data_IF_261127968552
#
_entry.id   IF_261127968552
#
_cell.length_a   1.000
_cell.length_b   1.000
_cell.length_c   1.000
_cell.angle_alpha   90.00
_cell.angle_beta   90.00
_cell.angle_gamma   90.00
#
_symmetry.space_group_name_H-M   'P 1'
#
loop_
_entity.id
_entity.type
_entity.pdbx_description
1 polymer ?
#
# COMPACT_ATOMS: atom_id res chain seq x y z
N UNK A 1 -0.44 6.44 5.68
CA UNK A 1 0.52 6.06 4.84
C UNK A 1 -0.58 5.91 3.48
N UNK A 2 -0.08 6.26 1.84
CA UNK A 2 -0.54 6.80 1.24
C UNK A 2 -0.85 5.74 -0.04
N UNK A 3 -1.22 5.08 -0.91
CA UNK A 3 -1.44 4.49 -1.53
C UNK A 3 -1.70 5.44 -3.20
N UNK A 4 -1.17 5.39 -4.20
CA UNK A 4 -2.01 6.27 -5.53
C UNK A 4 -2.67 5.64 -6.30
N UNK A 5 -3.82 5.69 -6.64
CA UNK A 5 -4.58 4.89 -7.57
C UNK A 5 -4.11 5.55 -9.14
N UNK A 6 -3.58 4.95 -9.86
CA UNK A 6 -3.02 4.89 -11.45
C UNK A 6 -3.85 4.42 -12.14
N UNK A 7 -3.99 4.89 -13.38
CA UNK A 7 -4.47 4.22 -14.39
C UNK A 7 -4.77 5.21 -15.76
N UNK A 8 -4.83 4.77 -16.93
CA UNK A 8 -5.79 5.56 -18.22
C UNK A 8 -7.14 5.45 -18.13
N UNK A 9 -7.94 6.63 -19.02
CA UNK A 9 -9.37 6.72 -18.48
C UNK A 9 -9.94 5.72 -18.76
N UNK A 10 -10.86 5.84 -18.53
CA UNK A 10 -11.66 4.36 -18.73
C UNK A 10 -11.27 3.02 -18.15
N UNK A 11 -10.14 3.11 -17.56
CA UNK A 11 -10.00 1.61 -17.26
C UNK A 11 -10.81 0.77 -15.77
N UNK A 12 -11.25 1.91 -15.15
CA UNK A 12 -12.17 1.43 -14.06
C UNK A 12 -11.93 1.91 -12.50
N UNK A 13 -10.58 3.39 -12.67
CA UNK A 13 -10.25 3.40 -11.73
C UNK A 13 -11.19 3.97 -11.06
N UNK A 14 -12.03 5.32 -11.28
CA UNK A 14 -12.86 5.63 -10.47
C UNK A 14 -13.86 5.12 -9.96
N UNK A 15 -14.49 4.03 -10.80
CA UNK A 15 -15.15 3.02 -10.23
C UNK A 15 -14.51 2.12 -8.83
N UNK A 16 -13.30 1.79 -9.00
CA UNK A 16 -12.65 1.39 -8.08
C UNK A 16 -12.53 2.30 -6.80
N UNK A 17 -12.25 3.54 -7.20
CA UNK A 17 -12.03 4.31 -6.22
C UNK A 17 -13.44 4.76 -5.21
N UNK A 18 -14.18 4.85 -6.08
CA UNK A 18 -15.66 4.84 -5.77
C UNK A 18 -16.02 3.71 -4.73
N UNK A 19 -16.00 2.51 -4.92
CA UNK A 19 -15.84 1.34 -4.03
C UNK A 19 -14.90 1.21 -2.44
N UNK A 20 -13.51 1.70 -2.70
CA UNK A 20 -13.13 2.13 -1.91
C UNK A 20 -13.37 3.27 -0.93
N UNK A 21 -14.22 4.32 -1.23
CA UNK A 21 -14.58 5.46 -0.33
C UNK A 21 -16.02 5.03 0.25
N UNK A 22 -16.87 3.88 -0.60
CA UNK A 22 -18.00 3.49 0.26
C UNK A 22 -17.61 2.40 1.26
N UNK A 23 -17.03 1.86 0.73
CA UNK A 23 -16.24 0.75 1.87
C UNK A 23 -15.77 1.51 3.01
N UNK A 24 -15.05 2.89 2.78
CA UNK A 24 -14.32 3.73 3.85
C UNK A 24 -15.25 4.07 5.15
N UNK A 25 -14.43 4.18 6.49
CA UNK A 25 -14.64 4.77 7.42
C UNK A 25 -15.19 6.06 7.54
N UNK A 26 -15.76 6.70 8.52
CA UNK A 26 -16.39 7.62 8.72
C UNK A 26 -15.50 8.40 9.06
N UNK A 27 -15.10 9.85 8.51
CA UNK A 27 -14.15 10.91 8.86
C UNK A 27 -14.06 11.14 10.33
N UNK A 28 -15.26 10.90 11.54
CA UNK A 28 -15.27 11.67 12.52
C UNK A 28 -14.88 10.01 13.36
N UNK A 29 -14.49 9.14 12.99
CA UNK A 29 -14.03 8.20 14.10
C UNK A 29 -11.76 8.00 13.38
N UNK A 30 -11.64 9.44 12.92
CA UNK A 30 -10.44 9.35 12.83
C UNK A 30 -9.97 11.57 13.04
N UNK A 31 -9.46 11.52 13.91
CA UNK A 31 -9.13 13.04 14.42
C UNK A 31 -8.42 14.02 13.60
N UNK A 32 -7.85 12.93 12.82
CA UNK A 32 -6.65 14.04 11.71
C UNK A 32 -6.65 13.48 10.21
N UNK A 33 -7.75 12.93 9.91
CA UNK A 33 -8.02 13.20 9.08
C UNK A 33 -8.65 14.28 7.75
N UNK A 34 -8.01 14.83 7.35
CA UNK A 34 -8.21 16.07 6.44
C UNK A 34 -9.58 15.39 5.21
N UNK A 35 -10.85 15.88 5.11
CA UNK A 35 -11.63 15.61 4.24
C UNK A 35 -10.91 16.32 2.86
N UNK A 36 -10.11 15.57 1.80
CA UNK A 36 -9.92 16.03 0.54
C UNK A 36 -11.23 14.62 -0.08
N UNK A 37 -11.70 15.23 -0.85
CA UNK A 37 -12.80 14.01 -1.72
C UNK A 37 -11.69 13.41 -2.72
N UNK A 38 -10.50 13.66 -2.85
CA UNK A 38 -9.49 12.44 -3.74
C UNK A 38 -8.61 11.74 -2.71
N UNK A 39 -9.39 11.66 -1.15
CA UNK A 39 -8.96 10.50 -0.67
C UNK A 39 -9.50 9.82 0.29
N UNK A 40 -9.66 8.18 -0.28
CA UNK A 40 -10.44 6.98 0.28
C UNK A 40 -9.85 6.81 1.52
N UNK A 41 -10.21 6.68 3.04
CA UNK A 41 -9.49 5.84 3.85
C UNK A 41 -10.34 4.83 3.91
N UNK A 42 -9.90 3.32 4.51
CA UNK A 42 -10.73 1.95 4.74
C UNK A 42 -9.40 1.60 5.82
N UNK A 43 -10.65 0.76 6.41
CA UNK A 43 -10.34 -0.11 7.50
C UNK A 43 -9.43 -1.66 6.78
N UNK A 44 -8.47 -2.09 7.62
CA UNK A 44 -7.56 -3.22 7.17
C UNK A 44 -8.21 -4.02 7.73
N UNK A 45 -9.07 -4.88 6.85
CA UNK A 45 -9.45 -6.21 7.91
C UNK A 45 -8.57 -7.21 8.25
N UNK A 46 -8.69 -7.57 9.45
CA UNK A 46 -8.26 -7.90 10.75
C UNK A 46 -8.98 -8.99 11.44
N UNK A 47 -9.54 -10.13 10.97
CA UNK A 47 -9.78 -11.19 12.09
C UNK A 47 -9.33 -11.79 13.53
N UNK A 48 -8.51 -11.21 14.25
CA UNK A 48 -7.76 -11.06 14.80
C UNK A 48 -8.64 -9.92 16.03
N UNK A 49 -8.44 -8.71 15.64
CA UNK A 49 -9.13 -7.59 16.69
C UNK A 49 -10.37 -7.80 16.49
N UNK A 50 -11.13 -8.81 15.56
CA UNK A 50 -12.54 -9.07 15.30
C UNK A 50 -12.76 -9.78 16.93
N UNK A 51 -12.13 -10.98 16.42
CA UNK A 51 -12.13 -12.14 17.66
C UNK A 51 -11.66 -11.18 19.36
N UNK A 52 -10.95 -10.46 19.23
CA UNK A 52 -10.72 -9.63 20.63
C UNK A 52 -12.19 -8.67 20.99
N UNK A 53 -12.51 -8.10 19.65
CA UNK A 53 -14.07 -7.09 20.32
C UNK A 53 -15.00 -8.21 20.65
N UNK A 54 -14.78 -9.24 20.15
CA UNK A 54 -15.95 -10.34 20.34
C UNK A 54 -15.94 -10.78 22.04
N UNK A 55 -14.17 -11.04 22.12
CA UNK A 55 -14.35 -11.20 23.60
C UNK A 55 -14.30 -10.49 24.63
N UNK A 56 -14.13 -8.93 24.60
CA UNK A 56 -13.91 -7.82 25.64
C UNK A 56 -15.29 -6.94 25.10
N UNK A 57 -15.95 -6.77 24.47
CA UNK A 57 -17.27 -6.45 23.98
C UNK A 57 -16.82 -4.68 24.23
N UNK A 58 -15.81 -4.27 23.40
CA UNK A 58 -15.33 -2.96 24.67
C UNK A 58 -16.28 -1.85 23.51
N UNK A 59 -16.20 -0.75 24.55
CA UNK A 59 -16.62 0.57 24.16
C UNK A 59 -16.72 1.19 22.80
N UNK A 60 -14.95 0.92 22.30
CA UNK A 60 -14.50 1.07 21.16
C UNK A 60 -14.09 0.29 20.27
N UNK A 61 -14.07 0.44 19.07
CA UNK A 61 -13.59 -0.59 18.36
C UNK A 61 -13.06 -0.24 17.30
N UNK A 62 -11.21 -0.16 16.86
CA UNK A 62 -10.29 0.97 16.34
C UNK A 62 -9.75 0.09 14.92
N UNK A 63 -10.30 0.01 13.66
CA UNK A 63 -9.14 -1.26 13.32
C UNK A 63 -8.06 -0.45 12.80
N UNK A 64 -6.92 -0.40 12.32
CA UNK A 64 -5.59 -0.05 11.20
C UNK A 64 -6.20 0.43 10.02
N UNK A 65 -5.55 1.40 9.70
CA UNK A 65 -6.25 2.32 8.30
C UNK A 65 -5.11 2.21 7.51
N UNK A 66 -6.00 2.34 5.98
CA UNK A 66 -4.67 2.57 4.58
C UNK A 66 -5.47 4.18 4.24
N UNK A 67 -4.71 4.76 3.38
CA UNK A 67 -4.96 5.83 2.84
C UNK A 67 -5.00 5.19 0.97
N UNK A 68 -5.95 5.65 0.58
CA UNK A 68 -5.92 5.87 -1.27
C UNK A 68 -6.22 7.15 -1.30
N UNK A 69 -5.30 7.50 -2.42
CA UNK A 69 -5.29 8.98 -3.16
C UNK A 69 -5.64 8.45 -4.46
N UNK A 70 -7.11 9.42 -4.95
CA UNK A 70 -7.43 9.25 -6.73
C UNK A 70 -6.54 10.34 -7.21
N UNK A 71 -5.54 9.89 -8.08
CA UNK A 71 -4.36 10.86 -8.72
C UNK A 71 -5.23 9.89 -9.96
N UNK A 72 -5.95 11.81 -10.30
CA UNK A 72 -6.41 12.42 -11.79
C UNK A 72 -5.85 11.59 -13.11
N UNK A 73 -6.67 11.28 -13.99
CA UNK A 73 -6.01 10.28 -15.08
C UNK A 73 -4.99 11.15 -15.92
N UNK A 74 -4.06 10.30 -16.24
CA UNK A 74 -2.87 10.50 -16.78
C UNK A 74 -3.30 10.99 -18.35
N UNK A 75 -3.02 12.17 -18.70
CA UNK A 75 -2.98 12.98 -20.25
C UNK A 75 -1.55 12.57 -20.95
N UNK A 76 -1.46 11.43 -22.03
CA UNK A 76 -0.12 11.52 -23.01
C UNK A 76 0.62 12.64 -23.00
N UNK A 77 1.66 12.57 -23.03
CA UNK A 77 2.16 14.45 -22.58
C UNK A 77 2.14 15.06 -21.95
N UNK A 78 2.30 14.16 -20.39
CA UNK A 78 2.00 15.07 -19.26
C UNK A 78 3.71 15.36 -18.36
N UNK A 79 4.55 15.11 -18.69
CA UNK A 79 5.86 15.32 -18.66
C UNK A 79 6.21 16.51 -19.84
N UNK A 80 5.50 16.69 -20.66
CA UNK A 80 6.02 17.49 -21.39
C UNK A 80 5.38 18.99 -21.13
N UNK A 81 3.63 19.04 -20.73
CA UNK A 81 3.15 20.02 -20.93
C UNK A 81 2.98 20.73 -19.56
N UNK A 82 2.76 22.42 -19.93
CA UNK A 82 2.24 22.78 -18.44
C UNK A 82 0.62 22.93 -17.94
N UNK A 83 1.02 22.32 -16.75
CA UNK A 83 -1.02 22.11 -16.04
C UNK A 83 -0.66 20.58 -15.32
N UNK A 84 -1.66 20.11 -15.81
CA UNK A 84 -2.27 19.00 -15.46
C UNK A 84 -1.43 17.86 -15.53
N UNK A 85 -0.23 17.55 -16.02
CA UNK A 85 0.97 16.86 -16.05
C UNK A 85 1.24 16.61 -14.72
N UNK A 86 1.68 18.16 -14.82
CA UNK A 86 2.82 18.07 -13.54
C UNK A 86 2.05 18.04 -12.21
N UNK A 87 0.66 18.19 -11.90
CA UNK A 87 -0.12 17.75 -11.51
C UNK A 87 -0.28 16.36 -10.58
N UNK A 88 -0.58 15.68 -11.54
CA UNK A 88 -0.28 14.27 -11.79
C UNK A 88 1.04 13.32 -10.97
N UNK A 89 2.23 14.18 -11.91
CA UNK A 89 3.58 13.90 -11.40
C UNK A 89 3.34 14.00 -9.78
N UNK A 90 3.42 15.47 -9.30
CA UNK A 90 2.90 15.90 -7.96
C UNK A 90 2.29 15.31 -6.80
N UNK A 91 1.22 14.75 -7.60
CA UNK A 91 0.69 13.90 -6.62
C UNK A 91 1.20 12.47 -6.27
N UNK A 92 1.45 11.75 -7.61
CA UNK A 92 2.43 10.41 -7.00
C UNK A 92 3.39 10.54 -6.24
N UNK A 93 4.39 11.93 -6.39
CA UNK A 93 5.05 12.06 -5.51
C UNK A 93 4.90 11.67 -3.78
N UNK A 94 3.52 12.44 -3.60
CA UNK A 94 2.78 12.51 -2.38
C UNK A 94 2.71 10.97 -1.82
N UNK A 95 2.55 9.95 -2.52
CA UNK A 95 2.05 8.36 -2.12
C UNK A 95 3.22 7.85 -2.04
N UNK A 96 3.66 6.82 -0.90
CA UNK A 96 4.51 6.16 -0.36
C UNK A 96 4.36 5.09 -1.31
N UNK A 97 3.48 4.35 -1.71
CA UNK A 97 3.52 3.14 -3.25
C UNK A 97 2.05 3.43 -4.49
N UNK A 98 2.30 2.73 -5.22
CA UNK A 98 1.31 2.85 -6.02
C UNK A 98 0.56 1.55 -6.57
N UNK A 99 -1.13 2.25 -6.83
CA UNK A 99 -2.01 0.79 -7.19
C UNK A 99 -2.13 1.41 -8.95
N UNK A 100 -1.14 0.69 -9.93
CA UNK A 100 -1.89 1.01 -11.09
C UNK A 100 -3.17 0.03 -11.57
N UNK A 101 -4.43 0.31 -11.91
CA UNK A 101 -5.17 0.20 -11.95
C UNK A 101 -5.43 -0.40 -13.88
N UNK A 102 -5.21 -1.35 -14.27
CA UNK A 102 -4.87 -1.91 -15.53
C UNK A 102 -6.00 -2.77 -16.22
N UNK A 103 -6.74 -2.27 -17.39
CA UNK A 103 -8.02 -2.80 -17.98
C UNK A 103 -7.70 -4.11 -18.68
N UNK A 104 -8.62 -5.56 -18.07
CA UNK A 104 -7.82 -6.60 -18.87
C UNK A 104 -9.37 -7.29 -18.76
N UNK A 105 -9.91 -6.68 -19.59
CA UNK A 105 -11.36 -7.07 -20.35
C UNK A 105 -11.83 -6.36 -21.53
N UNK A 106 -12.53 -7.03 -22.32
CA UNK A 106 -13.10 -6.06 -23.39
C UNK A 106 -14.87 -6.05 -22.93
N UNK A 107 -15.12 -4.92 -23.30
CA UNK A 107 -16.30 -4.35 -23.41
C UNK A 107 -16.68 -3.32 -24.64
N UNK A 108 -17.29 -3.58 -25.64
CA UNK A 108 -18.24 -2.48 -26.79
C UNK A 108 -18.51 -1.36 -26.08
N UNK A 109 -19.28 -1.25 -24.94
CA UNK A 109 -19.83 -0.23 -24.73
C UNK A 109 -19.41 0.93 -23.69
N UNK A 110 -17.97 0.55 -23.61
CA UNK A 110 -16.77 1.25 -22.57
C UNK A 110 -15.89 1.73 -24.00
N UNK A 111 -15.92 2.48 -24.43
CA UNK A 111 -14.45 3.15 -25.11
C UNK A 111 -13.25 3.12 -24.16
N UNK A 112 -12.24 2.60 -25.44
CA UNK A 112 -10.80 2.41 -24.86
C UNK A 112 -10.21 4.07 -25.37
N UNK A 113 -8.95 4.39 -25.09
CA UNK A 113 -8.62 5.79 -25.39
C UNK A 113 -7.42 5.47 -26.44
N UNK A 114 -6.80 4.30 -26.31
CA UNK A 114 -5.75 4.00 -27.25
C UNK A 114 -7.02 3.11 -28.29
N UNK A 115 -8.41 2.73 -28.67
CA UNK A 115 -9.08 1.74 -29.49
C UNK A 115 -9.18 0.89 -29.28
N UNK A 116 -8.22 -0.28 -28.73
CA UNK A 116 -8.09 -1.84 -28.30
C UNK A 116 -7.77 -2.25 -27.29
N UNK A 117 -8.25 -2.89 -26.56
CA UNK A 117 -7.73 -3.07 -25.04
C UNK A 117 -6.22 -3.72 -25.37
N UNK A 118 -4.98 -3.05 -24.57
CA UNK A 118 -3.88 -4.07 -24.56
C UNK A 118 -3.53 -3.36 -23.16
N UNK A 119 -3.37 -4.24 -21.98
CA UNK A 119 -3.10 -4.15 -20.94
C UNK A 119 -1.78 -3.50 -20.75
N UNK A 120 -0.47 -3.99 -21.54
CA UNK A 120 1.49 -3.88 -21.11
C UNK A 120 1.34 -2.75 -22.01
N UNK A 121 0.52 -2.22 -23.03
CA UNK A 121 0.44 -1.03 -23.80
C UNK A 121 0.34 0.39 -22.93
N UNK A 122 -1.06 0.09 -21.96
CA UNK A 122 -1.37 0.78 -21.58
C UNK A 122 -0.58 1.23 -20.05
N UNK A 123 0.18 0.11 -19.19
CA UNK A 123 1.17 0.21 -18.65
C UNK A 123 2.41 0.97 -18.94
N UNK A 124 2.93 0.73 -20.24
CA UNK A 124 4.03 1.21 -20.82
C UNK A 124 3.63 2.88 -20.86
N UNK A 125 2.57 3.07 -21.84
CA UNK A 125 1.81 4.58 -21.33
C UNK A 125 2.68 5.75 -20.00
N UNK A 126 1.70 4.58 -19.01
CA UNK A 126 2.58 5.33 -17.40
C UNK A 126 3.54 5.35 -17.37
N UNK A 127 4.27 4.36 -17.65
CA UNK A 127 5.34 4.17 -17.25
C UNK A 127 6.44 4.75 -17.47
N UNK A 128 6.08 4.89 -18.73
CA UNK A 128 7.06 5.93 -20.00
C UNK A 128 6.73 7.59 -19.22
N UNK A 129 5.72 7.88 -18.98
CA UNK A 129 5.79 9.45 -18.23
C UNK A 129 6.64 9.77 -16.90
N UNK A 130 6.59 8.47 -16.05
CA UNK A 130 7.04 8.08 -14.72
C UNK A 130 8.77 8.43 -15.41
N UNK A 131 9.42 7.57 -16.30
CA UNK A 131 10.49 7.52 -16.38
C UNK A 131 11.00 9.10 -16.93
N UNK A 132 10.05 10.08 -17.62
CA UNK A 132 10.73 10.61 -18.29
C UNK A 132 10.23 11.87 -16.98
N UNK A 133 10.16 12.07 -16.47
CA UNK A 133 10.27 12.51 -14.96
C UNK A 133 11.52 12.49 -14.22
N UNK A 134 11.54 10.83 -13.90
CA UNK A 134 12.92 10.71 -13.28
C UNK A 134 14.57 10.92 -14.24
N UNK A 135 14.10 10.71 -15.24
CA UNK A 135 15.53 11.19 -16.39
C UNK A 135 15.45 12.59 -15.78
N UNK A 136 14.90 13.51 -15.92
CA UNK A 136 15.24 14.94 -15.40
C UNK A 136 15.98 15.45 -14.08
N UNK A 137 15.09 14.40 -12.91
CA UNK A 137 15.66 14.57 -11.97
C UNK A 137 16.99 14.02 -11.98
N UNK A 138 17.26 12.95 -12.67
CA UNK A 138 18.82 11.79 -12.84
C UNK A 138 19.44 12.74 -12.91
N UNK A 139 19.21 13.42 -14.66
CA UNK A 139 20.03 14.39 -14.87
C UNK A 139 20.93 15.43 -14.08
N UNK A 140 19.82 16.69 -13.08
CA UNK A 140 20.21 17.01 -12.37
C UNK A 140 21.10 16.79 -11.21
N UNK A 141 20.75 15.52 -10.70
CA UNK A 141 21.54 14.74 -9.79
C UNK A 141 23.22 14.54 -10.12
N UNK A 142 23.07 13.94 -11.65
CA UNK A 142 24.18 13.79 -12.07
C UNK A 142 25.20 15.21 -12.25
N UNK A 143 24.33 15.90 -13.05
CA UNK A 143 25.34 17.96 -13.03
C UNK A 143 25.91 18.20 -11.24
N UNK A 144 24.83 17.64 -10.46
CA UNK A 144 25.33 18.41 -9.38
C UNK A 144 26.30 18.11 -8.68
N UNK A 145 26.60 16.15 -8.50
CA UNK A 145 27.37 15.43 -8.30
C UNK A 145 28.88 16.01 -9.08
N UNK A 146 28.67 16.01 -10.69
CA UNK A 146 30.00 16.21 -11.09
C UNK A 146 30.81 17.85 -10.75
N UNK A 147 29.49 18.49 -10.64
CA UNK A 147 30.05 20.01 -10.38
C UNK A 147 31.01 20.06 -8.45
N UNK A 148 30.04 19.23 -7.94
CA UNK A 148 30.54 19.09 -6.44
C UNK A 148 32.17 18.03 -6.73
N UNK A 149 32.25 17.27 -7.24
CA UNK A 149 33.41 15.76 -7.76
C UNK A 149 34.87 17.42 -8.02
N UNK A 150 34.53 18.10 -8.85
CA UNK A 150 35.31 19.50 -8.99
C UNK A 150 36.25 19.84 -7.74
N UNK A 151 35.78 19.84 -6.61
CA UNK A 151 35.92 19.97 -5.07
C UNK A 151 37.42 19.41 -4.95
N UNK A 152 36.95 18.34 -5.16
CA UNK A 152 38.42 16.63 -5.16
C UNK A 152 38.28 15.82 -3.89
N UNK A 153 37.03 15.65 -3.90
CA UNK A 153 35.90 14.65 -3.17
C UNK A 153 35.30 13.33 -3.99
N UNK A 154 36.38 12.32 -3.51
CA UNK A 154 35.56 10.98 -4.20
C UNK A 154 34.70 10.47 -4.01
N UNK A 155 33.60 11.31 -2.97
CA UNK A 155 32.54 10.59 -2.62
C UNK A 155 31.38 10.84 -3.72
N UNK A 156 31.37 12.17 -4.10
CA UNK A 156 30.68 13.04 -5.46
C UNK A 156 31.24 12.17 -6.65
N UNK A 157 32.36 11.74 -7.20
CA UNK A 157 32.79 10.63 -8.34
C UNK A 157 31.68 9.47 -8.01
N UNK A 158 31.47 8.74 -7.45
CA UNK A 158 31.00 7.62 -7.03
C UNK A 158 29.43 7.95 -6.93
N UNK A 159 28.91 8.73 -6.55
CA UNK A 159 27.50 9.18 -6.69
C UNK A 159 27.24 9.87 -8.41
N UNK A 160 28.13 10.40 -8.97
CA UNK A 160 28.34 10.62 -10.40
C UNK A 160 28.22 9.58 -11.45
N UNK A 161 28.96 8.34 -11.12
CA UNK A 161 28.80 7.50 -11.65
C UNK A 161 27.81 6.37 -11.35
N UNK A 162 27.41 5.92 -10.39
CA UNK A 162 25.82 5.86 -10.22
C UNK A 162 24.52 6.04 -10.58
N UNK A 163 24.76 7.62 -10.22
CA UNK A 163 23.61 8.10 -10.98
C UNK A 163 23.66 7.99 -12.48
N UNK A 164 24.70 8.07 -13.63
CA UNK A 164 24.97 7.74 -14.81
C UNK A 164 24.43 6.32 -15.16
N UNK A 165 24.69 5.39 -14.56
CA UNK A 165 24.53 4.23 -14.91
C UNK A 165 22.42 4.02 -14.80
N UNK A 166 22.28 4.59 -13.78
CA UNK A 166 20.93 4.76 -13.93
C UNK A 166 20.06 5.27 -14.74
N UNK A 167 20.57 6.39 -15.18
CA UNK A 167 20.66 7.43 -15.93
C UNK A 167 20.38 6.91 -17.55
N UNK A 168 21.38 5.68 -17.84
CA UNK A 168 21.69 4.72 -18.76
C UNK A 168 20.34 3.72 -18.62
N UNK A 169 20.23 3.37 -17.94
CA UNK A 169 18.98 2.21 -17.73
C UNK A 169 17.52 2.79 -18.00
N UNK A 170 17.69 4.10 -17.89
CA UNK A 170 15.91 5.01 -17.74
C UNK A 170 15.72 5.69 -19.25
N UNK A 171 17.19 5.83 -19.53
CA UNK A 171 17.25 5.97 -21.07
C UNK A 171 16.57 4.95 -22.32
N UNK A 172 16.74 3.47 -21.74
CA UNK A 172 16.45 2.72 -22.70
C UNK A 172 15.25 2.09 -21.99
N UNK A 173 14.29 3.06 -21.62
CA UNK A 173 12.84 2.93 -21.28
C UNK A 173 12.47 2.07 -19.86
N UNK A 174 13.44 1.74 -19.01
CA UNK A 174 13.47 0.70 -17.65
C UNK A 174 13.19 1.40 -17.26
N UNK A 175 12.25 1.18 -16.04
CA UNK A 175 12.00 1.50 -14.73
C UNK A 175 13.15 1.43 -13.31
N UNK A 176 13.09 2.16 -12.66
CA UNK A 176 14.29 2.86 -11.49
C UNK A 176 14.67 1.16 -10.95
N UNK A 177 13.53 0.34 -10.50
CA UNK A 177 13.41 -0.24 -9.81
C UNK A 177 13.63 -2.04 -9.89
N UNK A 178 13.92 -1.94 -11.47
CA UNK A 178 14.68 -2.96 -12.04
C UNK A 178 16.02 -2.67 -12.40
N UNK A 179 16.56 -1.84 -11.83
CA UNK A 179 18.56 -1.17 -12.36
C UNK A 179 18.91 -2.06 -11.31
N UNK A 180 19.83 -3.20 -11.48
CA UNK A 180 20.45 -3.80 -11.27
C UNK A 180 21.73 -3.12 -10.77
N UNK A 181 21.99 -2.98 -9.38
CA UNK A 181 23.23 -2.63 -8.60
C UNK A 181 23.54 -3.07 -7.06
N UNK A 182 24.12 -2.54 -6.46
CA UNK A 182 24.90 -3.23 -5.15
C UNK A 182 23.84 -2.30 -4.23
N UNK A 183 23.59 -2.85 -3.08
CA UNK A 183 22.87 -2.74 -1.91
C UNK A 183 23.10 -1.15 -1.63
N UNK A 184 24.38 -0.97 -2.13
CA UNK A 184 24.88 0.31 -0.94
C UNK A 184 24.36 2.04 -2.35
N UNK A 185 24.57 1.31 -3.56
CA UNK A 185 24.19 2.01 -4.68
C UNK A 185 22.48 2.28 -4.81
N UNK A 186 21.94 1.18 -4.08
CA UNK A 186 20.32 1.08 -4.27
C UNK A 186 19.86 2.40 -3.30
N UNK A 187 20.93 1.95 -1.96
CA UNK A 187 20.70 2.55 -0.68
C UNK A 187 20.79 4.15 -1.20
N UNK A 188 21.99 4.74 -1.86
CA UNK A 188 22.25 5.29 -2.48
C UNK A 188 20.88 6.83 -3.17
N UNK A 189 20.39 5.53 -4.34
CA UNK A 189 19.14 6.05 -5.61
C UNK A 189 18.32 6.35 -4.56
N UNK A 190 17.84 5.51 -3.50
CA UNK A 190 16.31 6.01 -2.68
C UNK A 190 16.39 6.72 -2.43
N UNK A 191 17.81 7.96 -2.32
CA UNK A 191 17.52 9.10 -1.63
C UNK A 191 17.37 10.64 -2.66
N UNK A 192 17.13 9.75 -4.16
CA UNK A 192 16.46 10.55 -4.71
C UNK A 192 14.60 10.62 -5.34
N UNK A 193 14.07 10.06 -4.40
CA UNK A 193 12.39 10.08 -4.39
C UNK A 193 11.82 9.54 -5.73
N UNK A 194 12.15 8.68 -6.53
CA UNK A 194 12.42 8.45 -8.16
C UNK A 194 10.94 7.76 -7.86
N UNK A 195 9.59 8.08 -8.99
CA UNK A 195 8.75 8.24 -9.03
C UNK A 195 8.97 6.43 -9.33
N UNK A 196 9.58 6.03 -10.30
CA UNK A 196 9.36 4.32 -10.91
C UNK A 196 10.63 3.35 -9.72
N UNK A 197 10.78 4.10 -9.02
CA UNK A 197 11.57 2.95 -7.59
C UNK A 197 10.43 2.83 -6.56
N UNK A 198 9.03 3.73 -6.68
CA UNK A 198 8.36 3.46 -5.98
C UNK A 198 7.27 2.14 -6.25
N UNK A 199 6.78 1.07 -5.09
CA UNK A 199 6.64 -0.40 -5.36
C UNK A 199 5.52 0.09 -5.67
N UNK A 200 4.95 -1.04 -6.54
CA UNK A 200 3.67 -0.89 -7.61
C UNK A 200 2.66 -2.13 -7.04
N UNK A 201 1.37 -2.07 -7.03
CA UNK A 201 0.35 -3.40 -7.16
C UNK A 201 -0.38 -3.04 -8.72
N UNK A 202 0.03 -3.67 -9.79
CA UNK A 202 -0.92 -3.73 -10.50
C UNK A 202 -2.17 -4.87 -10.53
N UNK A 203 -3.33 -3.59 -10.28
CA UNK A 203 -4.52 -3.79 -10.12
C UNK A 203 -5.35 -4.54 -11.33
N UNK A 204 -5.30 -5.85 -12.02
CA UNK A 204 -5.90 -6.11 -12.96
C UNK A 204 -7.46 -6.64 -13.54
N UNK A 205 -7.91 -4.83 -13.76
CA UNK A 205 -9.23 -4.80 -13.65
C UNK A 205 -10.48 -5.82 -14.30
N UNK A 206 -10.79 -6.78 -14.50
CA UNK A 206 -11.30 -8.22 -15.09
C UNK A 206 -12.60 -7.78 -14.95
N UNK A 207 -13.78 -8.64 -16.00
CA UNK A 207 -15.01 -8.29 -15.91
C UNK A 207 -15.83 -9.62 -14.78
N UNK A 208 -17.10 -9.36 -14.82
CA UNK A 208 -17.23 -9.98 -13.95
C UNK A 208 -17.36 -11.66 -13.78
N UNK A 209 -17.47 -11.97 -15.29
CA UNK A 209 -17.56 -14.00 -15.62
C UNK A 209 -15.87 -14.16 -15.04
N UNK A 210 -15.14 -13.50 -15.31
CA UNK A 210 -13.67 -13.79 -15.56
C UNK A 210 -12.73 -13.99 -14.27
N UNK A 211 -13.38 -12.92 -13.02
CA UNK A 211 -12.92 -12.54 -11.87
C UNK A 211 -12.57 -14.03 -10.94
N UNK A 212 -13.61 -15.04 -11.08
CA UNK A 212 -13.12 -16.43 -10.53
C UNK A 212 -12.30 -17.03 -10.57
N UNK A 213 -12.12 -17.02 -12.29
CA UNK A 213 -10.86 -17.65 -12.83
C UNK A 213 -10.16 -17.02 -13.45
N UNK A 214 -9.12 -16.07 -12.81
CA UNK A 214 -8.36 -15.35 -14.00
C UNK A 214 -7.10 -15.62 -14.34
N UNK A 215 -7.18 -16.85 -13.92
CA UNK A 215 -5.36 -17.48 -14.60
C UNK A 215 -6.17 -18.05 -16.26
N UNK A 216 -7.36 -18.16 -16.37
CA UNK A 216 -7.96 -18.50 -18.01
C UNK A 216 -8.10 -17.20 -19.09
N UNK A 217 -7.86 -16.03 -18.43
CA UNK A 217 -7.67 -14.73 -18.72
C UNK A 217 -6.04 -14.06 -19.75
N UNK A 218 -6.28 -14.30 -20.67
CA UNK A 218 -4.70 -13.86 -21.52
C UNK A 218 -4.23 -12.32 -21.27
N UNK A 219 -5.45 -11.51 -20.86
CA UNK A 219 -5.09 -10.01 -20.21
C UNK A 219 -4.13 -10.70 -19.16
N UNK A 220 -4.80 -11.22 -18.14
CA UNK A 220 -4.03 -11.19 -16.74
C UNK A 220 -3.11 -12.12 -16.53
N UNK A 221 -2.97 -13.05 -17.64
CA UNK A 221 -1.39 -13.80 -17.47
C UNK A 221 -0.07 -12.66 -18.31
N UNK A 222 -0.23 -11.84 -18.96
CA UNK A 222 0.69 -11.19 -19.52
C UNK A 222 0.54 -9.99 -18.27
N UNK A 223 -0.11 -9.65 -17.63
CA UNK A 223 0.44 -8.38 -16.34
C UNK A 223 0.57 -8.92 -15.38
N UNK A 224 0.37 -10.24 -15.11
CA UNK A 224 0.87 -10.99 -13.54
C UNK A 224 2.72 -11.54 -14.52
N UNK A 225 2.54 -11.77 -15.87
CA UNK A 225 3.95 -11.70 -15.72
C UNK A 225 5.34 -11.13 -16.07
N UNK A 226 4.51 -10.17 -16.49
CA UNK A 226 4.96 -8.27 -16.07
C UNK A 226 5.69 -7.81 -14.71
N UNK A 227 4.63 -7.79 -14.21
CA UNK A 227 4.79 -8.08 -12.45
C UNK A 227 5.71 -9.01 -11.98
N UNK A 228 5.59 -10.28 -11.97
CA UNK A 228 7.03 -11.20 -11.71
C UNK A 228 8.45 -10.55 -12.21
N UNK A 229 8.06 -10.11 -13.45
CA UNK A 229 9.71 -9.50 -14.13
C UNK A 229 10.03 -8.55 -13.19
N UNK A 230 9.06 -7.33 -12.60
CA UNK A 230 9.37 -6.19 -11.91
C UNK A 230 9.50 -6.32 -10.65
N UNK A 231 9.24 -7.64 -10.04
CA UNK A 231 9.26 -7.95 -8.82
C UNK A 231 8.13 -7.21 -8.03
N UNK A 232 7.12 -7.19 -8.85
CA UNK A 232 5.69 -6.47 -8.51
C UNK A 232 4.80 -7.41 -7.86
N UNK A 233 3.50 -7.04 -7.56
CA UNK A 233 2.35 -7.78 -7.27
C UNK A 233 1.35 -7.29 -8.58
N UNK A 234 0.75 -8.93 -8.86
CA UNK A 234 -0.75 -8.57 -10.09
C UNK A 234 -1.38 -9.38 -9.14
N UNK A 235 -2.77 -8.21 -9.23
CA UNK A 235 -4.37 -9.12 -8.56
C UNK A 235 -5.14 -8.61 -9.63
N UNK A 236 -6.02 -9.73 -9.36
CA UNK A 236 -7.05 -9.87 -10.22
C UNK A 236 -8.32 -8.79 -9.25
N UNK A 237 -8.98 -8.39 -9.83
CA UNK A 237 -9.93 -7.14 -9.37
C UNK A 237 -11.25 -7.35 -10.18
N UNK A 238 -12.36 -7.21 -9.93
CA UNK A 238 -13.90 -6.43 -10.98
C UNK A 238 -14.09 -5.13 -10.33
N UNK A 239 -13.61 -4.06 -10.49
CA UNK A 239 -14.23 -2.77 -10.23
C UNK A 239 -15.27 -2.68 -9.86
N UNK A 240 -16.64 -3.41 -10.99
CA UNK A 240 -17.78 -3.59 -10.91
C UNK A 240 -18.39 -3.87 -9.69
N UNK A 241 -17.90 -5.29 -9.63
CA UNK A 241 -18.15 -5.90 -8.56
C UNK A 241 -18.29 -5.27 -7.32
N UNK A 242 -16.60 -4.78 -6.59
CA UNK A 242 -16.34 -4.32 -5.90
C UNK A 242 -17.33 -3.05 -4.98
N UNK A 243 -17.69 -2.38 -6.76
CA UNK A 243 -18.92 -0.95 -6.33
C UNK A 243 -20.15 -1.88 -6.23
N UNK A 244 -20.92 -2.84 -6.38
CA UNK A 244 -21.84 -3.49 -6.18
C UNK A 244 -21.94 -3.90 -4.50
N UNK A 245 -20.94 -4.31 -4.17
CA UNK A 245 -20.35 -5.27 -3.01
C UNK A 245 -20.51 -3.78 -2.23
N UNK A 246 -19.95 -3.03 -2.50
CA UNK A 246 -19.85 -1.67 -1.69
C UNK A 246 -20.83 -0.73 -1.61
N UNK A 247 -22.35 -0.99 -2.31
CA UNK A 247 -23.61 -0.60 -2.02
C UNK A 247 -24.49 -1.30 -1.16
N UNK A 248 -23.86 -2.43 -0.51
CA UNK A 248 -24.82 -3.28 0.52
C UNK A 248 -24.27 -2.97 1.48
N UNK A 249 -25.20 -2.57 2.74
CA UNK A 249 -25.46 -2.04 3.77
C UNK A 249 -25.11 -2.87 4.71
N UNK A 250 -26.23 -4.13 4.80
CA UNK A 250 -26.00 -5.21 5.27
C UNK A 250 -25.31 -6.27 5.54
N UNK A 251 -24.49 -6.85 6.65
CA UNK A 251 -23.21 -7.65 6.51
C UNK A 251 -23.95 -9.18 5.61
N UNK A 252 -25.19 -9.38 6.19
CA UNK A 252 -25.75 -10.60 6.10
C UNK A 252 -26.20 -10.51 4.24
N UNK A 253 -26.58 -10.11 3.79
CA UNK A 253 -26.66 -9.28 2.49
C UNK A 253 -25.36 -9.49 1.55
N UNK A 254 -24.71 -8.90 2.24
CA UNK A 254 -23.17 -8.84 1.65
C UNK A 254 -22.49 -10.23 1.19
N UNK A 255 -23.06 -11.05 2.52
CA UNK A 255 -22.47 -12.07 2.69
C UNK A 255 -23.09 -13.57 1.81
N UNK A 256 -24.71 -13.28 1.41
CA UNK A 256 -25.22 -14.12 0.50
C UNK A 256 -24.77 -13.74 -0.84
N UNK A 257 -24.84 -12.12 -1.09
CA UNK A 257 -24.45 -12.04 -2.40
C UNK A 257 -22.69 -12.76 -2.72
N UNK A 258 -21.84 -12.60 -1.90
CA UNK A 258 -20.58 -12.93 -2.40
C UNK A 258 -20.50 -14.75 -2.54
N UNK A 259 -21.50 -14.96 -1.75
CA UNK A 259 -21.36 -16.81 -1.66
C UNK A 259 -22.15 -16.66 -2.94
N UNK A 260 -23.33 -16.32 -3.57
CA UNK A 260 -23.88 -16.75 -4.83
C UNK A 260 -23.30 -16.27 -5.87
N UNK A 261 -22.19 -15.47 -6.07
CA UNK A 261 -20.50 -15.24 -6.95
C UNK A 261 -19.39 -16.18 -6.54
N UNK A 262 -19.55 -16.73 -5.86
CA UNK A 262 -18.95 -18.01 -5.44
C UNK A 262 -17.20 -17.18 -4.92
N UNK A 263 -16.96 -16.04 -4.63
CA UNK A 263 -16.72 -15.20 -4.06
C UNK A 263 -16.32 -15.08 -2.34
N UNK A 264 -15.28 -15.56 -1.77
CA UNK A 264 -14.82 -15.88 -0.41
C UNK A 264 -14.26 -14.48 0.11
N UNK A 265 -13.68 -13.88 -0.67
CA UNK A 265 -13.08 -12.79 -0.43
C UNK A 265 -13.23 -11.54 -1.32
N UNK A 266 -13.52 -10.12 -0.68
CA UNK A 266 -13.49 -9.18 -1.93
C UNK A 266 -12.15 -9.16 -2.50
N UNK A 267 -12.14 -8.33 -3.47
CA UNK A 267 -10.82 -8.40 -4.05
C UNK A 267 -10.30 -6.92 -3.99
N UNK A 268 -11.51 -5.93 -3.11
CA UNK A 268 -11.04 -4.73 -2.34
C UNK A 268 -9.96 -4.95 -1.04
N UNK A 269 -10.52 -6.04 -0.24
CA UNK A 269 -9.82 -6.70 0.93
C UNK A 269 -8.20 -6.94 0.64
N UNK A 270 -8.26 -7.97 -0.49
CA UNK A 270 -7.18 -8.60 -0.90
C UNK A 270 -6.22 -7.45 -1.40
N UNK A 271 -6.79 -6.34 -1.69
CA UNK A 271 -5.80 -4.78 -2.22
C UNK A 271 -5.61 -4.49 -1.29
N UNK A 272 -5.76 -4.15 -0.24
CA UNK A 272 -6.17 -3.28 0.87
C UNK A 272 -4.94 -4.01 1.80
N UNK A 273 -5.45 -5.60 1.96
CA UNK A 273 -4.56 -6.67 2.48
C UNK A 273 -2.95 -6.40 2.16
N UNK A 274 -2.98 -6.60 0.64
CA UNK A 274 -1.58 -6.76 -0.46
C UNK A 274 -1.05 -5.11 -0.06
N UNK A 275 -1.57 -3.82 0.10
CA UNK A 275 -0.94 -2.48 -0.14
C UNK A 275 0.02 -2.42 1.01
N UNK A 276 -0.72 -3.00 2.58
CA UNK A 276 -0.99 -3.44 4.04
C UNK A 276 1.23 -3.91 3.64
N UNK A 277 1.19 -5.17 3.51
CA UNK A 277 2.16 -5.98 3.14
C UNK A 277 2.84 -5.44 2.34
N UNK A 278 2.62 -4.48 1.17
CA UNK A 278 3.48 -3.87 0.10
C UNK A 278 4.47 -2.66 1.08
N UNK A 279 3.93 -2.33 1.80
CA UNK A 279 3.96 -1.03 2.44
C UNK A 279 5.22 -1.30 3.53
N UNK A 280 4.95 -2.86 3.82
CA UNK A 280 6.30 -3.26 5.05
C UNK A 280 5.45 -3.03 6.47
N UNK A 281 3.87 -3.04 6.45
CA UNK A 281 3.48 -2.42 7.75
C UNK A 281 2.99 -3.82 8.60
N UNK A 282 2.67 -3.24 9.59
CA UNK A 282 2.44 -5.05 11.03
C UNK A 282 1.19 -4.24 11.56
N UNK A 283 0.49 -4.96 12.31
CA UNK A 283 -0.48 -4.11 13.18
C UNK A 283 0.29 -4.85 14.68
N UNK A 284 -0.27 -4.46 15.97
CA UNK A 284 -0.11 -4.90 17.32
C UNK A 284 -1.01 -4.55 17.55
N UNK A 285 -1.82 -5.44 18.90
CA UNK A 285 -3.21 -4.96 18.55
C UNK A 285 -2.91 -4.88 20.73
N UNK A 286 -4.04 -3.72 20.86
CA UNK A 286 -4.52 -3.02 22.76
C UNK A 286 -6.01 -4.20 22.65
N UNK A 287 -6.25 -4.50 23.48
CA UNK A 287 -7.70 -5.29 24.23
C UNK A 287 -7.98 -4.45 25.62
N UNK A 288 -9.22 -3.70 25.65
CA UNK A 288 -9.85 -4.13 26.87
C UNK A 288 -11.27 -3.23 26.60
N UNK A 289 -11.73 -3.39 28.00
CA UNK A 289 -13.49 -2.96 27.80
C UNK A 289 -13.51 -1.31 27.05
N UNK A 290 -12.42 -0.91 27.15
CA UNK A 290 -13.10 0.52 26.77
C UNK A 290 -12.35 0.54 25.13
N UNK A 291 -11.65 -0.32 24.76
CA UNK A 291 -11.10 0.25 23.22
C UNK A 291 -10.25 -1.44 23.14
N UNK A 292 -10.67 -1.93 21.80
CA UNK A 292 -10.13 -3.08 21.24
C UNK A 292 -9.54 -2.08 20.04
N UNK A 293 -8.36 -2.05 19.49
CA UNK A 293 -7.54 -1.37 18.52
C UNK A 293 -6.36 -1.55 18.05
N UNK A 294 -6.18 -1.81 16.87
CA UNK A 294 -5.14 -2.21 16.13
C UNK A 294 -4.49 -0.68 15.63
N UNK A 295 -2.82 -0.76 15.99
CA UNK A 295 -1.88 -0.43 15.83
C UNK A 295 -1.09 -0.74 14.60
N UNK A 296 -0.93 0.71 13.71
CA UNK A 296 -0.07 0.63 12.66
C UNK A 296 1.26 0.94 13.04
N UNK A 297 2.10 -0.11 12.71
CA UNK A 297 3.81 0.36 12.58
C UNK A 297 4.40 -0.66 11.36
N UNK A 298 5.90 -0.23 11.03
CA UNK A 298 6.31 -0.61 9.94
C UNK A 298 7.30 -1.93 10.89
N UNK A 299 7.52 -3.11 9.98
CA UNK A 299 8.32 -4.01 10.32
C UNK A 299 9.38 -4.05 10.87
N UNK A 300 10.04 -4.41 11.91
CA UNK A 300 11.34 -4.34 12.52
C UNK A 300 10.85 -3.10 13.17
N UNK A 301 10.02 -2.55 14.07
CA UNK A 301 9.72 -1.74 14.77
C UNK A 301 9.95 -1.99 16.20
N UNK A 302 10.42 -1.48 17.08
CA UNK A 302 10.95 -1.67 18.54
C UNK A 302 9.77 -1.46 19.21
N UNK A 303 9.43 -2.32 20.33
CA UNK A 303 8.65 -2.02 21.27
C UNK A 303 8.35 -0.79 22.35
N UNK A 304 9.44 0.62 22.24
CA UNK A 304 9.57 1.79 22.57
C UNK A 304 8.72 2.48 21.80
N UNK A 305 9.13 2.68 20.51
CA UNK A 305 8.37 3.05 19.46
C UNK A 305 7.19 2.77 19.15
N UNK A 306 6.79 1.66 18.93
CA UNK A 306 5.33 1.07 19.05
C UNK A 306 4.52 1.52 20.85
N UNK A 307 4.98 1.65 21.04
CA UNK A 307 4.88 1.80 22.49
C UNK A 307 4.34 4.19 22.21
N UNK A 308 4.96 4.68 21.50
CA UNK A 308 5.13 6.18 21.28
C UNK A 308 3.56 6.29 20.19
N UNK A 309 3.62 5.19 19.48
CA UNK A 309 2.44 5.40 18.25
C UNK A 309 0.93 5.60 19.05
N UNK A 310 1.14 4.76 20.50
CA UNK A 310 -0.06 5.05 21.20
C UNK A 310 0.11 6.90 21.86
N UNK A 311 0.70 6.63 22.65
CA UNK A 311 1.01 8.14 23.24
C UNK A 311 3.17 8.14 23.17
N UNK A 312 3.54 9.85 23.23
CA UNK A 312 4.94 10.25 23.30
C UNK A 312 5.00 9.60 24.36
N UNK A 313 4.55 9.99 25.76
CA UNK A 313 4.85 9.72 27.12
C UNK A 313 5.03 8.34 27.20
N UNK A 314 4.38 7.05 26.67
CA UNK A 314 4.83 5.94 26.44
C UNK A 314 6.24 5.65 25.95
N UNK A 315 6.65 6.83 24.96
CA UNK A 315 8.04 6.06 24.72
C UNK A 315 8.82 6.17 25.41
N UNK A 316 8.67 7.93 25.98
CA UNK A 316 9.71 8.20 26.86
C UNK A 316 9.56 7.49 28.11
N UNK A 317 8.38 7.23 28.75
CA UNK A 317 8.62 6.38 30.30
C UNK A 317 8.75 5.12 29.72
N UNK A 318 9.08 4.24 28.73
CA UNK A 318 8.57 3.09 28.30
C UNK A 318 9.94 1.96 29.20
N UNK A 319 9.01 1.40 30.26
CA UNK A 319 9.56 0.14 31.46
C UNK A 319 9.88 -0.82 30.84
N UNK A 320 8.79 -1.65 30.39
CA UNK A 320 8.44 -2.89 29.50
C UNK A 320 7.43 -3.27 28.30
N UNK A 321 7.03 -4.32 27.93
CA UNK A 321 6.37 -4.48 27.24
C UNK A 321 5.41 -5.88 27.82
N UNK A 322 4.25 -5.96 28.15
CA UNK A 322 3.74 -7.25 28.35
C UNK A 322 3.18 -8.08 27.21
N UNK A 323 3.50 -9.24 26.67
CA UNK A 323 3.51 -9.36 24.74
C UNK A 323 2.65 -10.98 25.29
N UNK A 324 1.67 -10.88 24.31
CA UNK A 324 1.19 -12.22 24.36
C UNK A 324 1.10 -12.33 22.69
N UNK A 325 1.55 -13.72 21.58
CA UNK A 325 1.22 -13.72 20.47
C UNK A 325 -0.30 -13.77 20.32
N UNK A 326 -1.09 -13.42 19.31
CA UNK A 326 -3.16 -13.49 19.36
C UNK A 326 -3.22 -15.02 19.39
N UNK A 327 -2.15 -15.73 18.48
CA UNK A 327 -3.06 -17.55 18.56
C UNK A 327 -2.50 -17.93 19.83
N UNK A 328 -1.54 -17.54 20.60
CA UNK A 328 -1.55 -18.18 21.99
C UNK A 328 -2.66 -17.72 23.11
N UNK A 329 -2.77 -16.52 23.11
CA UNK A 329 -3.98 -16.06 23.57
C UNK A 329 -5.44 -16.73 22.81
N UNK A 330 -5.80 -16.60 21.38
CA UNK A 330 -6.45 -17.50 21.28
C UNK A 330 -7.21 -18.84 21.77
N UNK A 331 -5.91 -19.40 21.67
CA UNK A 331 -5.89 -21.20 22.35
C UNK A 331 -6.05 -20.86 24.09
N UNK A 332 -5.61 -20.29 24.70
CA UNK A 332 -5.66 -19.79 26.08
C UNK A 332 -7.28 -19.51 26.10
N UNK A 333 -8.17 -18.73 25.11
CA UNK A 333 -9.58 -18.35 25.43
C UNK A 333 -9.42 -16.53 26.08
N UNK A 334 -8.51 -16.68 27.13
CA UNK A 334 -7.66 -15.15 28.33
C UNK A 334 -6.45 -15.30 28.67
N UNK A 335 -6.57 -13.75 29.31
CA UNK A 335 -5.17 -13.36 29.05
C UNK A 335 -4.51 -13.91 30.47
N UNK A 336 -5.70 -14.42 31.51
CA UNK A 336 -5.42 -14.61 32.89
C UNK A 336 -4.81 -16.43 32.56
N UNK A 337 -5.31 -17.30 31.84
CA UNK A 337 -5.44 -18.46 31.44
C UNK A 337 -3.24 -18.64 30.72
N UNK A 338 -3.60 -17.61 30.24
CA UNK A 338 -2.16 -17.73 29.26
C UNK A 338 -1.38 -17.02 30.01
N UNK A 339 -0.95 -16.02 30.60
CA UNK A 339 -0.01 -15.70 32.44
C UNK A 339 -0.19 -17.28 33.36
N UNK A 340 -1.21 -18.24 33.65
CA UNK A 340 -0.70 -18.99 34.12
C UNK A 340 0.03 -20.20 33.76
N UNK A 341 0.15 -20.14 32.18
CA UNK A 341 0.79 -21.19 30.97
C UNK A 341 2.16 -20.50 31.21
N UNK A 342 2.64 -18.95 31.47
CA UNK A 342 3.70 -18.40 31.37
C UNK A 342 4.07 -17.88 30.06
N UNK A 343 2.63 -17.83 28.83
CA UNK A 343 2.81 -17.40 27.79
C UNK A 343 2.72 -15.81 27.22
N UNK A 344 3.00 -15.38 28.28
CA UNK A 344 2.57 -13.85 28.76
C UNK A 344 4.05 -13.42 28.81
N UNK A 345 5.02 -12.74 27.95
CA UNK A 345 6.24 -12.76 27.89
C UNK A 345 6.77 -10.72 28.04
N UNK A 346 7.75 -10.86 29.80
CA UNK A 346 7.70 -9.27 29.66
C UNK A 346 8.95 -9.02 29.04
N UNK A 347 8.87 -8.25 27.93
CA UNK A 347 9.78 -7.70 26.82
C UNK A 347 10.39 -6.08 26.88
N UNK A 348 11.71 -5.94 27.01
CA UNK A 348 12.51 -4.82 26.68
C UNK A 348 12.65 -3.86 25.74
N UNK A 349 13.31 -3.25 25.88
CA UNK A 349 13.69 -1.83 24.81
C UNK A 349 14.33 -2.31 23.41
N UNK A 350 14.86 -3.78 23.37
CA UNK A 350 14.98 -4.19 22.13
C UNK A 350 14.35 -4.86 21.46
N UNK A 351 13.26 -5.26 21.75
CA UNK A 351 11.98 -5.95 21.34
C UNK A 351 11.60 -5.44 20.21
N UNK A 352 11.67 -6.37 18.88
CA UNK A 352 11.25 -6.16 17.82
C UNK A 352 10.11 -6.89 17.61
N UNK A 353 8.95 -5.80 17.49
CA UNK A 353 7.54 -6.24 17.21
C UNK A 353 7.21 -7.20 16.34
N UNK A 354 6.33 -7.77 16.89
CA UNK A 354 5.84 -8.82 15.41
C UNK A 354 4.52 -9.08 15.46
N UNK A 355 3.72 -8.76 13.93
CA UNK A 355 2.66 -8.68 13.78
C UNK A 355 1.82 -9.49 14.27
N UNK A 356 0.36 -8.86 14.70
CA UNK A 356 -0.74 -9.44 16.12
C UNK A 356 -0.28 -9.84 17.52
N UNK A 357 0.95 -8.98 17.62
CA UNK A 357 1.20 -9.30 19.25
C UNK A 357 0.40 -8.15 19.51
N UNK A 358 -0.46 -9.26 21.11
CA UNK A 358 -0.86 -8.74 21.82
C UNK A 358 -0.36 -8.06 23.00
N UNK A 359 -0.53 -6.72 23.19
CA UNK A 359 0.72 -5.74 24.11
C UNK A 359 0.08 -4.95 25.56
N UNK A 360 0.08 -4.75 26.43
CA UNK A 360 0.49 -4.41 27.72
C UNK A 360 1.39 -3.55 27.71
N UNK A 361 2.08 -1.75 27.52
CA UNK A 361 2.87 -1.21 27.79
C UNK A 361 2.54 -0.63 29.08
N UNK A 362 4.20 -0.89 29.80
CA UNK A 362 4.30 -0.47 30.99
C UNK A 362 5.33 1.01 31.31
N UNK A 363 5.05 1.75 31.52
CA UNK A 363 5.75 3.02 31.39
C UNK A 363 5.43 3.91 32.82
N UNK A 364 6.46 4.88 32.81
CA UNK A 364 6.38 5.70 34.14
C UNK A 364 7.05 7.17 33.81
N UNK A 365 6.11 8.39 33.42
CA UNK A 365 6.15 9.68 32.96
C UNK A 365 6.28 10.32 34.80
#
# INVERSE_FOLDING_TARGET
MKLGIVGLPNVGKSTLFNAITNAGVPADNYAFCTIDPNVGVVSVPDARLEWLRDQHHPKKFTPAVIEFVDIAGLVKGASKGEGLGNKFLSNIRTTDAIVHVVRCFDNANITHVEGATDPLRDIDIINLELIMADIEMVERRVDKAVKAAKGGDKRFNREADVFRGLLEHLNEGKLARTYDCSPDDMALIATSDLLTLKKTIYAANLDENSVNDPESVPYFQKVKALAESEGCLALPICAKLEADIAELDDPEEKAMFMEELGVQESGLDRLIQASYDLLGLISFLTAGSDECRAWTIKKGTKAPQAAGKIHTDFERGFIRAEVIAFEDLKTCGTLAAAKAKGLVRSEGKEYVMKDGDVVNFLFNV
#
